data_IF_491926621618
#
_entry.id   IF_491926621618
#
_cell.length_a   1.000
_cell.length_b   1.000
_cell.length_c   1.000
_cell.angle_alpha   90.00
_cell.angle_beta   90.00
_cell.angle_gamma   90.00
#
_symmetry.space_group_name_H-M   'P 1'
#
loop_
_entity.id
_entity.type
_entity.pdbx_description
1 polymer ?
#
# COMPACT_ATOMS: atom_id res chain seq x y z
N UNK A 1 32.89 -12.63 -18.39
CA UNK A 1 34.13 -11.79 -17.09
C UNK A 1 33.61 -12.12 -16.15
N UNK A 2 32.76 -13.01 -15.65
CA UNK A 2 31.89 -12.89 -14.13
C UNK A 2 32.43 -12.69 -12.96
N UNK A 3 32.66 -11.64 -12.27
CA UNK A 3 32.84 -11.64 -10.83
C UNK A 3 32.29 -12.42 -9.55
N UNK A 4 32.84 -13.70 -9.39
CA UNK A 4 32.76 -14.33 -8.18
C UNK A 4 32.58 -13.57 -7.00
N UNK A 5 31.40 -13.43 -6.20
CA UNK A 5 31.82 -12.61 -5.07
C UNK A 5 32.14 -14.18 -3.60
N UNK A 6 32.52 -13.25 -3.30
CA UNK A 6 33.30 -14.43 -2.03
C UNK A 6 32.30 -14.05 -1.11
N UNK A 7 32.19 -15.24 -0.61
CA UNK A 7 31.40 -15.70 0.88
C UNK A 7 32.45 -15.58 1.95
N UNK A 8 32.42 -15.23 2.69
CA UNK A 8 33.30 -14.88 4.04
C UNK A 8 32.55 -16.24 4.72
N UNK A 9 32.91 -17.30 5.47
CA UNK A 9 32.66 -18.44 6.32
C UNK A 9 33.59 -18.21 7.11
N UNK A 10 32.53 -17.66 8.18
CA UNK A 10 33.36 -17.29 9.88
C UNK A 10 33.18 -18.76 10.76
N UNK A 11 34.17 -19.84 10.85
CA UNK A 11 34.07 -20.82 11.37
C UNK A 11 34.13 -20.54 12.71
N UNK A 12 33.02 -20.67 13.71
CA UNK A 12 33.56 -19.98 15.52
C UNK A 12 33.72 -21.84 16.03
N UNK A 13 35.13 -21.74 16.03
CA UNK A 13 35.58 -22.84 16.81
C UNK A 13 35.47 -22.49 18.67
N UNK A 14 34.11 -23.62 18.75
CA UNK A 14 34.15 -23.79 20.57
C UNK A 14 34.92 -24.64 21.22
N UNK A 15 35.86 -23.88 21.95
CA UNK A 15 36.89 -25.23 22.66
C UNK A 15 36.15 -25.25 23.75
N UNK A 16 35.97 -25.73 24.71
CA UNK A 16 35.05 -26.55 26.36
C UNK A 16 35.57 -25.94 27.22
N UNK A 17 34.87 -25.36 27.90
CA UNK A 17 35.06 -25.26 29.36
C UNK A 17 33.68 -25.16 29.91
N UNK A 18 33.64 -26.39 30.46
CA UNK A 18 32.12 -26.04 32.14
C UNK A 18 31.33 -24.80 32.16
N UNK A 19 30.45 -24.38 31.46
CA UNK A 19 29.30 -23.82 32.07
C UNK A 19 27.85 -24.22 32.02
N UNK A 20 27.17 -23.64 33.28
CA UNK A 20 25.74 -24.61 33.22
C UNK A 20 24.72 -23.89 32.74
N UNK A 21 23.65 -24.53 31.66
CA UNK A 21 22.68 -23.86 31.33
C UNK A 21 22.27 -22.58 31.42
N UNK A 22 22.59 -21.61 30.22
CA UNK A 22 21.77 -20.97 29.99
C UNK A 22 21.72 -21.26 28.17
N UNK A 23 20.53 -21.86 27.79
CA UNK A 23 20.24 -21.87 26.15
C UNK A 23 19.51 -20.69 26.07
N UNK A 24 20.68 -19.36 26.11
CA UNK A 24 19.93 -18.37 25.22
C UNK A 24 19.69 -18.23 23.88
N UNK A 25 18.50 -18.56 23.46
CA UNK A 25 18.67 -18.51 21.89
C UNK A 25 19.10 -17.70 21.12
N UNK A 26 19.54 -18.54 19.67
CA UNK A 26 19.79 -18.32 18.68
C UNK A 26 19.53 -16.56 18.37
N UNK A 27 20.32 -15.94 18.65
CA UNK A 27 19.96 -14.46 17.92
C UNK A 27 19.80 -14.86 16.58
N UNK A 28 18.75 -14.96 16.26
CA UNK A 28 18.20 -14.94 14.80
C UNK A 28 18.20 -13.96 14.35
N UNK A 29 19.04 -13.21 14.24
CA UNK A 29 19.32 -11.81 13.44
C UNK A 29 18.14 -12.39 12.53
N UNK A 30 16.89 -12.11 12.47
CA UNK A 30 15.82 -12.33 11.32
C UNK A 30 15.94 -11.16 10.54
N UNK A 31 17.34 -10.74 9.60
CA UNK A 31 17.29 -10.56 8.17
C UNK A 31 16.18 -10.65 7.92
N UNK A 32 14.77 -9.80 7.88
CA UNK A 32 13.91 -9.60 7.30
C UNK A 32 14.63 -9.36 6.11
N UNK A 33 13.94 -10.79 5.22
CA UNK A 33 14.58 -10.36 4.01
C UNK A 33 14.08 -9.70 3.27
N UNK A 34 14.02 -7.85 2.56
CA UNK A 34 13.41 -7.15 2.02
C UNK A 34 13.29 -7.89 0.94
N UNK A 35 13.90 -8.77 0.53
CA UNK A 35 13.89 -9.75 -1.06
C UNK A 35 12.19 -10.20 -1.54
N UNK A 36 11.64 -10.59 -0.30
CA UNK A 36 10.31 -10.90 -1.02
C UNK A 36 9.09 -10.37 -1.32
N UNK A 37 9.35 -9.14 -1.52
CA UNK A 37 8.63 -8.30 -2.42
C UNK A 37 8.97 -7.58 -3.70
N UNK A 38 10.16 -8.02 -3.91
CA UNK A 38 10.42 -7.24 -5.15
C UNK A 38 9.98 -7.92 -6.48
N UNK A 39 9.38 -7.12 -7.13
CA UNK A 39 8.71 -7.42 -8.43
C UNK A 39 7.48 -8.17 -8.58
N UNK A 40 6.58 -7.91 -6.94
CA UNK A 40 5.75 -8.67 -6.91
C UNK A 40 4.62 -7.77 -7.64
N UNK A 41 4.48 -6.69 -7.95
CA UNK A 41 4.04 -5.87 -8.71
C UNK A 41 4.23 -5.93 -9.98
N UNK A 42 3.15 -6.08 -10.96
CA UNK A 42 3.17 -5.94 -12.49
C UNK A 42 2.59 -5.27 -13.39
N UNK A 43 1.81 -4.47 -12.84
CA UNK A 43 1.03 -3.70 -13.14
C UNK A 43 0.47 -1.93 -12.82
N UNK A 44 0.28 -1.26 -13.14
CA UNK A 44 -0.59 -0.02 -12.49
C UNK A 44 -1.90 -0.44 -12.13
N UNK A 45 -2.01 0.11 -11.21
CA UNK A 45 -3.58 0.18 -11.01
C UNK A 45 -4.22 0.72 -11.30
N UNK A 46 -4.39 1.35 -11.71
CA UNK A 46 -5.04 2.53 -13.06
C UNK A 46 -4.27 3.50 -14.14
N UNK A 47 -4.97 4.04 -15.08
CA UNK A 47 -4.12 4.55 -15.83
C UNK A 47 -3.43 6.30 -15.11
N UNK A 48 -2.12 6.39 -14.79
CA UNK A 48 -1.64 6.78 -13.87
C UNK A 48 -1.95 8.84 -14.67
N UNK A 49 -1.95 8.69 -15.92
CA UNK A 49 -2.51 10.01 -16.78
C UNK A 49 -3.52 10.35 -16.29
N UNK A 50 -4.60 9.73 -15.57
CA UNK A 50 -5.86 10.02 -14.74
C UNK A 50 -5.39 11.21 -13.48
N UNK A 51 -4.76 10.70 -12.92
CA UNK A 51 -4.32 11.28 -11.27
C UNK A 51 -3.63 12.09 -11.62
N UNK A 52 -3.97 13.33 -10.73
CA UNK A 52 -3.37 14.69 -9.68
C UNK A 52 -2.27 14.26 -8.98
N UNK A 53 -2.75 13.42 -7.55
CA UNK A 53 -1.69 13.84 -6.41
C UNK A 53 -1.94 12.18 -6.13
N UNK A 54 -1.04 11.53 -5.46
CA UNK A 54 -0.96 10.62 -3.97
C UNK A 54 -0.50 11.15 -2.57
N UNK A 55 -1.17 10.18 -1.84
CA UNK A 55 -0.82 10.65 -0.83
C UNK A 55 0.81 10.30 -0.39
N UNK A 56 1.58 10.26 0.10
CA UNK A 56 2.56 9.65 1.15
C UNK A 56 2.01 8.52 1.90
N UNK A 57 2.61 7.11 1.79
CA UNK A 57 2.86 6.17 2.84
C UNK A 57 3.46 6.56 4.53
N UNK A 58 2.39 5.97 5.42
CA UNK A 58 2.02 6.79 6.33
C UNK A 58 1.68 8.00 6.94
N UNK A 59 1.33 8.70 6.07
CA UNK A 59 1.41 10.02 6.27
C UNK A 59 0.01 9.98 6.92
N UNK A 60 -1.13 11.60 7.66
CA UNK A 60 -1.60 12.00 8.02
C UNK A 60 -3.16 12.08 7.57
N UNK A 61 -2.62 12.00 6.24
CA UNK A 61 -3.64 11.70 5.13
C UNK A 61 -4.88 10.90 5.44
N UNK A 62 -5.93 11.05 5.37
CA UNK A 62 -6.93 10.20 5.31
C UNK A 62 -7.57 9.92 6.76
N UNK A 63 -7.01 8.59 7.36
CA UNK A 63 -7.74 7.92 8.23
C UNK A 63 -6.60 6.46 8.51
N UNK A 64 -6.19 6.43 10.07
CA UNK A 64 -5.72 5.32 10.13
C UNK A 64 -5.76 4.08 9.39
N UNK A 65 -5.11 2.95 9.00
CA UNK A 65 -5.44 1.95 8.52
C UNK A 65 -4.24 1.49 8.23
N UNK A 66 -4.42 -0.61 8.49
CA UNK A 66 -5.52 -1.20 9.43
C UNK A 66 -5.07 -0.39 10.86
N UNK A 67 -6.93 -0.49 11.73
CA UNK A 67 -6.76 -0.51 12.95
C UNK A 67 -5.97 -1.00 13.86
N UNK A 68 -4.23 -0.80 13.80
CA UNK A 68 -3.26 -1.36 14.16
C UNK A 68 -2.85 -1.00 15.82
N UNK A 69 -2.60 -2.13 16.57
CA UNK A 69 -2.43 -1.93 17.85
C UNK A 69 -1.14 -1.30 17.84
N UNK A 70 -0.20 -0.42 16.88
CA UNK A 70 0.84 0.47 17.15
C UNK A 70 0.40 1.45 17.53
N UNK A 71 1.20 2.03 18.57
CA UNK A 71 0.80 3.37 19.23
C UNK A 71 1.34 4.23 18.21
N UNK A 72 1.60 4.05 16.78
CA UNK A 72 1.70 4.95 15.89
C UNK A 72 0.95 4.80 14.87
N UNK A 73 0.02 3.93 15.38
CA UNK A 73 -1.31 3.75 14.35
C UNK A 73 -2.46 5.21 13.85
N UNK A 74 -1.67 6.63 14.08
CA UNK A 74 -2.50 7.61 13.63
C UNK A 74 -1.91 7.71 12.42
N UNK A 75 -0.91 7.16 11.83
CA UNK A 75 -0.62 7.72 10.66
C UNK A 75 -1.13 6.25 9.56
N UNK A 76 -1.56 6.63 8.15
CA UNK A 76 -2.07 5.80 7.67
C UNK A 76 -1.30 4.73 6.69
N UNK A 77 -1.72 3.39 6.81
CA UNK A 77 -0.97 2.95 5.74
C UNK A 77 -1.38 2.55 4.19
N UNK A 78 -2.08 3.40 3.83
CA UNK A 78 -2.73 3.56 2.48
C UNK A 78 -1.78 4.57 2.03
N UNK A 79 -1.87 4.36 0.62
CA UNK A 79 -1.84 5.49 -0.68
C UNK A 79 -3.45 5.94 -1.23
N UNK A 80 -3.64 7.28 -1.09
CA UNK A 80 -4.71 7.51 -1.36
C UNK A 80 -4.69 8.17 -2.91
N UNK A 81 -5.85 7.84 -3.59
CA UNK A 81 -5.15 8.77 -5.11
C UNK A 81 -6.18 9.50 -5.17
N UNK A 82 -5.85 10.75 -5.75
CA UNK A 82 -7.09 11.96 -6.26
C UNK A 82 -6.70 11.78 -7.77
N UNK A 83 -7.70 12.24 -8.30
CA UNK A 83 -7.98 11.93 -9.97
C UNK A 83 -7.91 13.51 -9.99
N UNK A 84 -7.75 13.77 -11.75
CA UNK A 84 -8.01 15.14 -12.03
C UNK A 84 -9.15 15.44 -11.93
N UNK A 85 -9.52 17.00 -11.99
CA UNK A 85 -10.78 17.62 -11.86
C UNK A 85 -11.63 17.09 -12.95
N UNK A 86 -11.40 17.14 -14.34
CA UNK A 86 -12.21 16.52 -15.33
C UNK A 86 -12.77 15.05 -14.97
N UNK A 87 -12.41 14.37 -14.44
CA UNK A 87 -12.78 12.88 -14.45
C UNK A 87 -13.96 12.77 -12.97
N UNK A 88 -14.26 13.84 -12.00
CA UNK A 88 -14.94 14.02 -11.22
C UNK A 88 -16.55 14.40 -11.71
N UNK A 89 -16.09 15.13 -12.87
CA UNK A 89 -18.06 15.46 -12.88
C UNK A 89 -19.07 15.00 -14.19
N UNK A 90 -18.58 14.11 -15.11
CA UNK A 90 -19.42 13.01 -15.66
C UNK A 90 -19.12 11.46 -15.13
N UNK A 91 -20.35 11.73 -14.40
CA UNK A 91 -20.84 10.22 -14.08
C UNK A 91 -20.13 9.04 -15.10
N UNK A 92 -20.20 9.34 -16.64
CA UNK A 92 -19.92 8.35 -17.79
C UNK A 92 -18.24 8.08 -17.61
N UNK A 93 -17.40 8.78 -16.93
CA UNK A 93 -15.73 8.68 -17.21
C UNK A 93 -15.73 8.10 -15.78
N UNK A 94 -15.46 6.74 -16.30
CA UNK A 94 -15.13 4.82 -15.64
C UNK A 94 -13.54 5.35 -15.81
N UNK A 95 -13.17 5.13 -14.34
CA UNK A 95 -11.66 5.27 -14.03
C UNK A 95 -11.17 3.97 -13.72
N UNK A 96 -10.69 2.75 -14.67
CA UNK A 96 -10.66 1.73 -14.49
C UNK A 96 -9.50 1.67 -13.47
N UNK A 97 -9.97 0.07 -12.97
CA UNK A 97 -8.89 -0.32 -11.89
C UNK A 97 -8.43 -1.36 -12.35
N UNK A 98 -7.15 -1.79 -12.21
CA UNK A 98 -6.32 -3.18 -12.49
C UNK A 98 -5.85 -3.75 -11.94
N UNK A 99 -5.79 -5.17 -11.44
CA UNK A 99 -4.87 -5.96 -10.87
C UNK A 99 -3.66 -5.77 -10.95
N UNK A 100 -3.12 -5.63 -9.73
CA UNK A 100 -1.80 -4.99 -9.97
C UNK A 100 -0.98 -6.52 -10.00
N UNK A 101 -1.27 -7.29 -9.75
CA UNK A 101 -0.47 -8.73 -10.17
C UNK A 101 -1.44 -9.73 -9.96
N UNK A 102 -0.89 -10.81 -10.64
CA UNK A 102 -1.43 -12.33 -10.71
C UNK A 102 -2.04 -12.27 -9.17
N UNK A 103 -3.09 -12.92 -9.38
CA UNK A 103 -3.52 -13.57 -7.84
C UNK A 103 -5.32 -14.22 -7.68
N UNK A 104 -5.40 -14.07 -6.64
CA UNK A 104 -6.94 -14.50 -6.37
C UNK A 104 -7.72 -13.56 -5.38
N UNK A 105 -8.97 -13.03 -6.34
CA UNK A 105 -10.05 -12.42 -5.15
C UNK A 105 -10.38 -13.06 -4.02
N UNK A 106 -9.74 -12.76 -3.00
CA UNK A 106 -10.18 -13.42 -1.61
C UNK A 106 -11.34 -13.10 -0.80
N UNK A 107 -11.63 -11.39 -1.19
CA UNK A 107 -13.27 -10.74 -0.69
C UNK A 107 -13.13 -10.10 -1.48
N UNK A 108 -14.95 -9.36 -1.68
CA UNK A 108 -15.57 -8.41 -2.31
C UNK A 108 -16.37 -8.25 -1.30
N UNK A 109 -15.91 -6.90 -0.27
CA UNK A 109 -17.07 -6.31 0.90
C UNK A 109 -16.86 -4.85 0.78
N UNK A 110 -18.08 -4.57 1.46
CA UNK A 110 -18.57 -2.82 1.31
C UNK A 110 -17.58 -2.22 2.04
N UNK A 111 -16.85 -1.35 1.51
CA UNK A 111 -16.75 -0.20 2.13
C UNK A 111 -16.99 0.53 3.76
N UNK A 112 -16.72 -0.24 4.79
CA UNK A 112 -17.41 -0.05 6.18
C UNK A 112 -16.81 1.48 6.67
N UNK A 113 -17.30 2.29 6.16
CA UNK A 113 -17.17 3.66 7.02
C UNK A 113 -18.50 4.35 6.81
N UNK A 114 -18.32 5.71 8.08
CA UNK A 114 -19.84 5.86 8.01
C UNK A 114 -20.54 6.68 6.90
N UNK A 115 -19.73 6.81 5.75
CA UNK A 115 -20.64 6.62 4.55
C UNK A 115 -19.45 5.58 3.64
N UNK A 116 -20.81 4.79 3.16
CA UNK A 116 -20.39 3.63 2.51
C UNK A 116 -20.12 4.07 1.04
N UNK A 117 -18.92 4.01 0.80
CA UNK A 117 -18.56 5.06 -0.48
C UNK A 117 -17.73 3.31 -1.60
N UNK A 118 -18.63 2.57 -2.08
CA UNK A 118 -17.66 1.47 -2.44
C UNK A 118 -17.87 0.42 -2.15
N UNK A 119 -17.12 -0.72 -2.66
CA UNK A 119 -16.64 -1.93 -2.54
C UNK A 119 -15.45 -2.07 -2.05
N UNK A 120 -14.55 -2.65 -1.03
CA UNK A 120 -13.33 -2.99 -1.31
C UNK A 120 -12.93 -4.48 -1.92
N UNK A 121 -12.23 -4.97 -2.62
CA UNK A 121 -11.71 -5.99 -3.63
C UNK A 121 -9.97 -6.25 -2.87
N UNK A 122 -10.21 -7.31 -2.38
CA UNK A 122 -9.10 -8.20 -1.72
C UNK A 122 -8.37 -8.87 -2.88
N UNK A 123 -7.22 -8.60 -2.97
CA UNK A 123 -6.42 -9.29 -4.03
C UNK A 123 -4.97 -9.98 -3.61
N UNK A 124 -4.98 -11.56 -3.58
CA UNK A 124 -3.94 -12.43 -2.80
C UNK A 124 -2.98 -12.97 -3.68
N UNK A 125 -1.97 -12.84 -3.18
CA UNK A 125 -1.01 -13.90 -4.34
C UNK A 125 0.59 -13.67 -3.44
N UNK A 126 0.91 -14.94 -3.63
CA UNK A 126 2.75 -15.35 -2.55
C UNK A 126 2.57 -15.25 -1.43
N UNK A 127 1.15 -14.95 -0.45
CA UNK A 127 1.99 -14.44 0.66
C UNK A 127 1.39 -12.66 1.00
N UNK A 128 1.10 -12.21 0.52
CA UNK A 128 0.62 -10.53 -0.10
C UNK A 128 -0.51 -10.87 -0.27
N UNK A 129 -1.29 -9.15 0.17
CA UNK A 129 -2.74 -9.17 -0.04
C UNK A 129 -2.82 -7.43 -0.45
N UNK A 130 -3.60 -7.00 -1.64
CA UNK A 130 -3.56 -5.79 -1.86
C UNK A 130 -5.04 -5.55 -1.64
N UNK A 131 -5.97 -4.30 -0.95
CA UNK A 131 -6.55 -4.06 -0.85
C UNK A 131 -7.10 -2.82 -1.68
N UNK A 132 -7.83 -2.92 -2.28
CA UNK A 132 -8.08 -1.89 -2.90
C UNK A 132 -9.40 -1.21 -2.28
N UNK A 133 -9.52 0.28 -2.44
CA UNK A 133 -11.15 0.66 -1.56
C UNK A 133 -11.59 2.00 -3.02
N UNK A 134 -12.81 1.90 -2.07
CA UNK A 134 -14.04 2.75 -3.24
C UNK A 134 -13.90 2.71 -4.54
N UNK A 135 -14.00 0.98 -4.66
CA UNK A 135 -14.36 0.33 -5.61
C UNK A 135 -15.48 0.20 -6.35
N UNK A 136 -16.00 0.08 -7.65
CA UNK A 136 -17.48 -0.06 -7.80
C UNK A 136 -16.73 -1.55 -8.89
N UNK A 137 -16.65 -2.84 -8.74
CA UNK A 137 -15.82 -3.91 -9.14
C UNK A 137 -17.32 -4.59 -10.45
N UNK A 138 -16.02 -5.23 -11.16
CA UNK A 138 -17.15 -5.45 -12.53
C UNK A 138 -17.85 -6.15 -11.82
N UNK A 139 -19.17 -6.37 -12.24
CA UNK A 139 -20.29 -7.29 -12.53
C UNK A 139 -20.09 -8.82 -12.59
N UNK A 140 -19.01 -9.00 -13.03
CA UNK A 140 -18.09 -10.29 -13.42
C UNK A 140 -17.82 -11.07 -12.42
N UNK A 141 -17.32 -10.14 -11.62
CA UNK A 141 -15.52 -10.17 -10.83
C UNK A 141 -16.49 -10.86 -9.33
N UNK A 142 -15.60 -12.41 -9.08
CA UNK A 142 -16.10 -13.46 -8.06
C UNK A 142 -14.79 -13.64 -7.28
N UNK A 143 -15.32 -14.13 -5.75
CA UNK A 143 -14.69 -14.73 -5.15
C UNK A 143 -14.08 -15.73 -5.58
N UNK A 144 -12.71 -15.69 -4.77
CA UNK A 144 -11.96 -17.32 -5.55
C UNK A 144 -11.68 -17.57 -7.34
N UNK A 145 -12.29 -16.14 -7.90
CA UNK A 145 -11.68 -16.19 -9.19
C UNK A 145 -10.50 -15.44 -9.37
N UNK A 146 -9.05 -16.02 -10.58
CA UNK A 146 -7.89 -15.70 -10.65
C UNK A 146 -8.03 -14.68 -11.53
N UNK A 147 -7.05 -13.52 -11.62
CA UNK A 147 -6.99 -12.40 -12.32
C UNK A 147 -5.48 -12.55 -12.75
N UNK A 148 -5.33 -11.74 -13.63
CA UNK A 148 -3.73 -11.88 -13.90
C UNK A 148 -3.29 -9.86 -14.17
N UNK A 149 -1.92 -9.94 -13.52
CA UNK A 149 -1.54 -8.61 -13.70
C UNK A 149 -2.22 -7.81 -14.98
N UNK A 150 -2.88 -6.45 -14.78
CA UNK A 150 -3.30 -5.82 -15.85
C UNK A 150 -4.84 -6.26 -16.43
N UNK A 151 -5.19 -7.00 -15.28
CA UNK A 151 -6.60 -7.23 -15.83
C UNK A 151 -7.64 -6.47 -14.79
N UNK A 152 -8.84 -6.05 -15.68
CA UNK A 152 -9.43 -4.72 -15.39
C UNK A 152 -10.44 -5.47 -13.99
N UNK A 153 -10.60 -5.14 -13.29
CA UNK A 153 -11.37 -5.63 -11.91
C UNK A 153 -12.18 -4.55 -11.15
N UNK A 154 -12.61 -3.60 -12.12
CA UNK A 154 -13.58 -2.13 -11.59
C UNK A 154 -13.48 -1.17 -11.72
N UNK A 155 -14.01 -0.38 -11.40
CA UNK A 155 -13.86 1.20 -11.73
C UNK A 155 -13.72 2.11 -10.52
N UNK A 156 -13.14 2.95 -10.14
CA UNK A 156 -13.40 3.91 -9.04
C UNK A 156 -14.86 4.70 -8.83
N UNK A 157 -15.36 4.61 -7.53
CA UNK A 157 -16.47 4.47 -6.64
C UNK A 157 -16.22 6.01 -6.32
N UNK A 158 -16.31 7.13 -7.33
CA UNK A 158 -15.71 8.52 -7.04
C UNK A 158 -17.37 8.81 -6.38
N UNK A 159 -17.61 9.45 -4.99
CA UNK A 159 -18.72 10.26 -4.80
C UNK A 159 -19.00 10.88 -5.10
N UNK A 160 -19.91 11.50 -5.39
CA UNK A 160 -20.70 12.84 -6.14
C UNK A 160 -19.72 13.88 -5.36
N UNK A 161 -19.44 15.16 -5.91
CA UNK A 161 -19.22 15.94 -5.30
C UNK A 161 -19.83 17.10 -4.11
N UNK A 162 -19.65 17.38 -2.71
CA UNK A 162 -18.15 18.34 -2.62
C UNK A 162 -16.95 17.08 -1.83
N UNK A 163 -17.17 15.63 -2.23
CA UNK A 163 -16.18 15.21 -1.11
C UNK A 163 -14.94 14.89 -1.60
N UNK A 164 -13.97 15.93 -1.21
CA UNK A 164 -12.82 16.70 -1.41
C UNK A 164 -11.38 15.64 -0.79
N UNK A 165 -10.97 15.31 -2.04
CA UNK A 165 -9.93 14.69 -2.24
C UNK A 165 -9.19 13.19 -2.22
N UNK A 166 -10.42 12.47 -2.41
CA UNK A 166 -9.47 10.83 -2.73
C UNK A 166 -10.54 9.89 -3.07
N UNK A 167 -10.25 10.10 -4.58
CA UNK A 167 -10.93 9.12 -5.54
C UNK A 167 -11.27 7.61 -5.08
N UNK A 168 -9.80 7.11 -4.98
CA UNK A 168 -9.48 5.77 -4.39
C UNK A 168 -8.76 5.51 -3.82
N UNK A 169 -8.29 4.17 -3.11
CA UNK A 169 -6.83 3.85 -2.16
C UNK A 169 -6.37 2.74 -2.31
N UNK A 170 -5.42 2.25 -2.02
CA UNK A 170 -4.80 0.63 -2.10
C UNK A 170 -4.21 0.60 -0.53
N UNK A 171 -4.07 -0.27 -0.33
CA UNK A 171 -3.10 -0.69 0.93
C UNK A 171 -2.77 -2.16 0.19
N UNK A 172 -1.45 -2.38 1.16
CA UNK A 172 -0.67 -3.55 0.71
C UNK A 172 -0.38 -4.29 2.17
N UNK A 173 -0.58 -5.83 2.65
CA UNK A 173 -0.34 -6.33 3.41
C UNK A 173 0.56 -7.78 3.37
N UNK A 174 1.15 -7.98 4.24
CA UNK A 174 1.47 -9.53 3.99
C UNK A 174 0.37 -10.19 4.64
N UNK A 175 0.02 -12.11 4.12
CA UNK A 175 -0.69 -12.80 4.48
C UNK A 175 -0.69 -13.26 5.94
N UNK A 176 -0.45 -12.83 6.72
CA UNK A 176 -0.27 -13.24 8.41
C UNK A 176 -1.76 -12.66 9.85
N UNK A 177 -2.15 -11.81 9.26
CA UNK A 177 -3.38 -11.18 9.62
C UNK A 177 -3.29 -9.49 9.62
N UNK A 178 -4.35 -8.85 9.62
CA UNK A 178 -4.94 -7.79 9.56
C UNK A 178 -3.88 -6.81 10.43
N UNK A 179 -3.12 -7.44 11.43
CA UNK A 179 -1.81 -6.78 12.66
C UNK A 179 -0.93 -6.68 11.94
N UNK A 180 -0.86 -7.01 10.48
CA UNK A 180 0.67 -7.16 9.92
C UNK A 180 1.06 -5.69 9.21
N UNK A 181 2.33 -5.17 9.65
CA UNK A 181 2.12 -3.63 9.22
C UNK A 181 1.90 -3.86 7.73
N UNK A 182 1.23 -2.61 7.22
CA UNK A 182 1.51 -2.27 5.67
C UNK A 182 2.88 -2.11 5.36
N UNK A 183 2.45 -1.51 3.81
CA UNK A 183 4.04 -1.97 2.87
C UNK A 183 3.84 -0.71 1.89
N UNK A 184 4.52 0.20 1.79
CA UNK A 184 4.32 1.27 0.43
C UNK A 184 4.05 0.65 -1.03
N UNK A 185 3.35 0.81 -1.52
CA UNK A 185 2.65 0.32 -2.65
C UNK A 185 3.62 0.62 -3.59
N UNK A 186 4.07 2.02 -4.01
CA UNK A 186 5.32 2.61 -4.56
C UNK A 186 6.69 2.00 -4.48
N UNK A 187 6.94 1.29 -3.14
CA UNK A 187 8.37 0.84 -3.09
C UNK A 187 8.47 -0.53 -3.29
N UNK A 188 7.31 -1.21 -3.57
CA UNK A 188 6.96 -2.56 -4.16
C UNK A 188 7.30 -2.70 -5.76
N UNK A 189 7.21 -1.54 -6.04
CA UNK A 189 7.46 -1.41 -8.09
C UNK A 189 8.21 -1.35 -8.35
N UNK A 190 8.56 -2.46 -9.72
CA UNK A 190 9.86 -2.40 -10.29
C UNK A 190 10.05 -1.04 -11.16
N UNK A 191 10.87 -0.27 -11.31
CA UNK A 191 11.22 0.80 -11.91
C UNK A 191 10.17 0.79 -13.29
N UNK A 192 10.47 -0.22 -13.84
CA UNK A 192 9.27 0.10 -15.19
C UNK A 192 7.87 0.00 -15.18
N UNK A 193 7.83 -0.23 -13.82
CA UNK A 193 5.87 -0.36 -13.46
C UNK A 193 6.08 1.19 -12.83
N UNK A 194 7.03 1.94 -12.35
CA UNK A 194 6.90 3.20 -11.72
C UNK A 194 7.15 4.00 -12.68
N UNK A 195 7.38 4.03 -13.59
CA UNK A 195 7.80 4.56 -15.13
C UNK A 195 6.82 5.80 -15.42
N UNK A 196 5.44 5.34 -15.64
CA UNK A 196 4.46 6.24 -15.54
C UNK A 196 4.50 7.85 -14.75
N UNK A 197 4.61 7.15 -13.38
CA UNK A 197 4.90 7.96 -11.81
C UNK A 197 6.14 8.62 -12.10
N UNK A 198 7.21 8.20 -12.79
CA UNK A 198 8.71 8.67 -12.40
C UNK A 198 8.36 10.20 -13.32
N UNK A 199 8.03 9.38 -14.59
CA UNK A 199 7.89 11.04 -15.50
C UNK A 199 7.01 12.06 -15.37
N UNK A 200 6.06 11.77 -14.38
CA UNK A 200 5.24 13.20 -14.05
C UNK A 200 5.94 13.29 -12.52
N UNK A 201 7.20 13.18 -11.87
CA UNK A 201 7.21 14.15 -10.92
C UNK A 201 7.74 13.59 -9.55
N UNK A 202 7.36 12.26 -9.78
CA UNK A 202 7.24 11.26 -8.23
C UNK A 202 8.24 10.48 -8.60
N UNK A 203 8.91 10.30 -6.97
CA UNK A 203 10.24 9.50 -6.55
C UNK A 203 9.77 8.18 -5.36
N UNK A 204 9.42 7.22 -5.79
CA UNK A 204 9.22 6.13 -4.38
C UNK A 204 9.57 7.05 -2.96
N UNK A 205 11.12 7.47 -3.29
CA UNK A 205 11.18 7.98 -1.77
C UNK A 205 10.26 9.20 -1.28
N UNK A 206 9.93 10.17 -2.08
CA UNK A 206 8.97 11.02 -2.02
C UNK A 206 7.44 10.56 -1.51
N UNK A 207 7.64 9.49 -1.81
CA UNK A 207 6.19 8.70 -1.57
C UNK A 207 6.08 8.13 -0.41
N UNK A 208 6.91 8.39 0.75
CA UNK A 208 7.39 7.50 1.73
C UNK A 208 7.10 8.75 3.00
N UNK A 209 7.19 8.80 3.95
CA UNK A 209 6.94 9.42 4.99
C UNK A 209 8.09 8.73 6.15
N UNK A 210 9.32 9.23 6.01
CA UNK A 210 10.46 8.16 7.05
C UNK A 210 9.80 8.07 8.58
N UNK A 211 10.46 7.33 9.16
CA UNK A 211 10.55 6.68 10.20
C UNK A 211 10.41 7.89 11.48
N UNK A 212 11.89 8.62 11.43
CA UNK A 212 11.83 9.43 12.05
C UNK A 212 11.57 10.56 12.06
N UNK A 213 10.90 10.97 10.56
CA UNK A 213 9.93 12.18 10.34
C UNK A 213 8.53 11.77 11.54
N UNK A 214 8.12 10.73 11.29
CA UNK A 214 6.87 10.62 11.80
C UNK A 214 7.23 10.46 13.46
N UNK A 215 8.22 9.86 14.03
CA UNK A 215 7.94 9.62 15.53
C UNK A 215 8.22 11.18 15.89
N UNK A 216 8.66 12.01 15.22
CA UNK A 216 8.99 13.65 15.79
C UNK A 216 7.47 14.45 15.56
N UNK A 217 6.85 14.00 14.11
CA UNK A 217 5.63 14.65 14.03
C UNK A 217 4.56 13.21 14.20
N UNK A 218 4.14 12.93 15.06
CA UNK A 218 2.83 12.23 15.07
C UNK A 218 1.54 12.86 14.20
N UNK A 219 0.81 12.16 14.06
CA UNK A 219 -0.55 12.04 13.51
C UNK A 219 -1.40 12.45 14.53
N UNK A 220 -1.97 13.93 14.68
CA UNK A 220 -3.29 13.76 15.98
C UNK A 220 -3.77 12.63 15.73
N UNK A 221 -3.60 12.35 17.24
CA UNK A 221 -5.16 11.64 17.95
C UNK A 221 -6.36 12.42 17.66
N UNK A 222 -7.47 11.90 17.53
CA UNK A 222 -8.97 12.41 17.85
C UNK A 222 -9.52 13.31 17.15
N UNK A 223 -9.67 12.89 15.68
CA UNK A 223 -10.22 12.55 15.04
C UNK A 223 -11.62 11.66 14.99
N UNK A 224 -12.41 12.75 16.04
CA UNK A 224 -13.94 11.83 16.08
C UNK A 224 -14.97 11.71 15.71
N UNK A 225 -14.98 12.51 14.28
CA UNK A 225 -15.63 12.87 12.91
C UNK A 225 -15.10 12.48 12.07
N UNK A 226 -15.71 11.10 11.82
CA UNK A 226 -14.68 10.16 10.18
C UNK A 226 -14.81 10.94 9.19
N UNK A 227 -14.63 12.25 8.88
CA UNK A 227 -15.35 13.08 7.44
C UNK A 227 -13.91 14.43 7.45
N UNK A 228 -13.60 15.14 8.44
CA UNK A 228 -13.00 15.94 9.02
C UNK A 228 -11.46 15.92 8.77
N UNK A 229 -10.76 14.70 9.12
CA UNK A 229 -9.34 14.48 8.76
C UNK A 229 -8.93 13.96 7.73
N UNK A 230 -8.86 14.40 6.42
CA UNK A 230 -8.66 14.70 5.65
C UNK A 230 -7.51 15.60 5.36
N UNK A 231 -6.57 15.34 6.14
CA UNK A 231 -5.33 16.20 6.18
C UNK A 231 -4.93 16.72 5.22
N UNK A 232 -5.47 18.04 4.53
CA UNK A 232 -5.08 18.28 3.04
C UNK A 232 -3.58 19.18 3.02
N UNK A 233 -3.26 19.09 4.62
CA UNK A 233 -1.49 19.40 4.41
C UNK A 233 -0.94 18.88 3.06
N UNK A 234 -0.37 19.88 2.03
CA UNK A 234 0.08 19.41 1.46
C UNK A 234 1.65 18.68 1.16
N UNK A 235 2.21 18.57 2.35
CA UNK A 235 3.35 17.84 3.00
C UNK A 235 2.73 16.43 2.68
N UNK A 236 1.43 16.27 3.23
CA UNK A 236 1.26 14.50 3.20
C UNK A 236 1.22 13.93 1.69
N UNK A 237 1.26 14.80 0.59
CA UNK A 237 0.64 14.82 -1.03
C UNK A 237 1.98 14.74 -1.91
N UNK A 238 1.87 14.37 -3.05
CA UNK A 238 2.68 14.03 -4.13
C UNK A 238 1.66 15.20 -5.22
N UNK A 239 2.12 16.14 -5.47
CA UNK A 239 1.26 16.59 -6.81
C UNK A 239 1.78 15.97 -8.19
N UNK A 240 1.31 15.34 -8.75
CA UNK A 240 1.75 14.98 -10.28
C UNK A 240 1.64 15.76 -11.52
N UNK A 241 2.91 16.54 -12.00
CA UNK A 241 2.71 16.92 -13.49
C UNK A 241 1.60 16.87 -14.74
#
# INVERSE_FOLDING_TARGET
MEKKKKIILIIVIVFGASFPFWISPLVESIQYDFRYGDGIIKANLCDVDKVNMTSKFRSCAGHPYPRSQDPMSTSSEKHYIALKYQYFEDAAVDVKLYAIWDGTIEAITNDTGTIQVGKQIHLSSAGWTAVYMHVDPLPSLQIGQRVMAGELIGYCDVPYPPMNYTSFDICIHRHRAFSDPGYSYFELMPDDIFAPWAARGATKAALVIPADVRTKNPCQTGCTDNLLCYNVDPANWITLA
#
